data_IF_417131245916
#
_entry.id   IF_417131245916
#
_cell.length_a   1.000
_cell.length_b   1.000
_cell.length_c   1.000
_cell.angle_alpha   90.00
_cell.angle_beta   90.00
_cell.angle_gamma   90.00
#
_symmetry.space_group_name_H-M   'P 1'
#
loop_
_entity.id
_entity.type
_entity.pdbx_description
1 polymer ?
#
# COMPACT_ATOMS: atom_id res chain seq x y z
N UNK A 1 9.16 -2.19 22.52
CA UNK A 1 9.30 -3.43 22.57
C UNK A 1 10.10 -3.78 21.83
N UNK A 2 11.70 -4.16 22.13
CA UNK A 2 12.77 -4.37 22.06
C UNK A 2 12.94 -5.03 20.89
N UNK A 3 13.92 -4.49 19.72
CA UNK A 3 14.41 -5.15 18.29
C UNK A 3 14.59 -6.81 18.58
N UNK A 4 15.94 -6.59 19.39
CA UNK A 4 16.05 -8.13 19.62
C UNK A 4 15.25 -8.94 20.05
N UNK A 5 14.42 -9.31 20.64
CA UNK A 5 13.28 -9.54 21.26
C UNK A 5 12.02 -10.24 19.79
N UNK A 6 11.98 -9.29 19.02
CA UNK A 6 11.23 -9.08 17.78
C UNK A 6 12.19 -10.41 16.79
N UNK A 7 13.35 -9.80 16.81
CA UNK A 7 14.10 -10.79 16.10
C UNK A 7 14.02 -12.44 16.14
N UNK A 8 14.05 -12.41 17.89
CA UNK A 8 14.03 -13.90 18.23
C UNK A 8 12.82 -14.46 17.92
N UNK A 9 11.39 -13.92 18.14
CA UNK A 9 10.06 -14.39 17.84
C UNK A 9 9.82 -14.41 16.71
N UNK A 10 10.30 -14.06 15.66
CA UNK A 10 10.51 -14.41 14.10
C UNK A 10 11.41 -15.47 13.84
N UNK A 11 12.67 -15.66 14.74
CA UNK A 11 12.83 -17.06 14.35
C UNK A 11 11.99 -18.09 14.69
N UNK A 12 11.35 -18.18 15.71
CA UNK A 12 10.75 -18.99 16.91
C UNK A 12 9.38 -19.52 15.79
N UNK A 13 8.73 -18.06 14.77
CA UNK A 13 7.66 -18.47 14.44
C UNK A 13 8.08 -18.73 13.19
N UNK A 14 9.31 -18.78 12.54
CA UNK A 14 9.24 -19.50 10.93
C UNK A 14 10.14 -20.45 11.17
N UNK A 15 10.08 -21.36 12.62
CA UNK A 15 10.50 -22.53 12.85
C UNK A 15 9.46 -23.23 13.40
N UNK A 16 8.40 -22.82 13.82
CA UNK A 16 7.24 -23.44 14.84
C UNK A 16 5.48 -22.90 14.07
N UNK A 17 5.34 -22.84 12.18
CA UNK A 17 4.85 -22.01 11.84
C UNK A 17 2.94 -22.44 12.88
N UNK A 18 2.83 -23.42 13.65
CA UNK A 18 1.94 -23.79 13.88
C UNK A 18 1.31 -22.56 14.94
N UNK A 19 2.54 -22.07 15.90
CA UNK A 19 2.61 -20.92 16.85
C UNK A 19 2.36 -19.45 16.17
N UNK A 20 2.36 -19.00 14.91
CA UNK A 20 2.01 -18.33 14.20
C UNK A 20 0.63 -18.02 14.04
N UNK A 21 -0.06 -19.48 13.48
CA UNK A 21 -1.80 -19.62 13.48
C UNK A 21 -2.28 -19.33 14.76
N UNK A 22 -1.90 -19.83 16.11
CA UNK A 22 -2.36 -19.82 17.68
C UNK A 22 -2.22 -18.03 17.82
N UNK A 23 -1.45 -17.63 17.36
CA UNK A 23 -1.17 -15.87 17.56
C UNK A 23 -2.33 -15.04 16.21
N UNK A 24 -1.98 -15.54 15.46
CA UNK A 24 -2.66 -14.51 14.68
C UNK A 24 -3.93 -14.68 14.94
N UNK A 25 -4.52 -16.06 14.76
CA UNK A 25 -5.90 -16.46 15.34
C UNK A 25 -6.91 -15.66 16.40
N UNK A 26 -5.44 -15.61 17.33
CA UNK A 26 -5.92 -14.45 18.66
C UNK A 26 -5.52 -13.34 18.69
N UNK A 27 -5.22 -12.65 17.52
CA UNK A 27 -5.14 -11.43 17.07
C UNK A 27 -6.66 -10.74 16.23
N UNK A 28 -7.45 -11.93 16.15
CA UNK A 28 -8.89 -11.43 15.46
C UNK A 28 -8.48 -11.58 13.57
N UNK A 29 -7.42 -11.29 13.58
CA UNK A 29 -6.98 -11.18 12.05
C UNK A 29 -7.26 -12.51 11.32
N UNK A 30 -9.30 -12.49 11.05
CA UNK A 30 -9.88 -13.80 10.35
C UNK A 30 -9.57 -13.21 8.68
N UNK A 31 -8.92 -14.24 7.96
CA UNK A 31 -9.40 -13.91 6.39
C UNK A 31 -10.49 -14.87 5.89
N UNK A 32 -11.19 -14.79 6.86
CA UNK A 32 -12.45 -15.65 6.55
C UNK A 32 -13.70 -15.13 5.64
N UNK A 33 -13.24 -13.95 5.15
CA UNK A 33 -14.30 -13.73 4.18
C UNK A 33 -13.44 -14.47 2.57
N UNK A 34 -14.72 -14.42 1.71
CA UNK A 34 -14.19 -14.95 0.33
C UNK A 34 -13.17 -13.43 -0.20
N UNK A 35 -12.29 -13.85 -0.95
CA UNK A 35 -11.76 -12.93 -1.63
C UNK A 35 -12.42 -12.31 -2.47
N UNK A 36 -12.20 -10.54 -2.62
CA UNK A 36 -13.35 -9.69 -3.29
C UNK A 36 -12.84 -9.91 -4.58
N UNK A 37 -12.72 -11.06 -5.78
CA UNK A 37 -11.79 -11.15 -6.63
C UNK A 37 -13.19 -10.19 -8.00
N UNK A 38 -12.73 -9.59 -8.57
CA UNK A 38 -13.24 -8.80 -9.62
C UNK A 38 -13.05 -9.55 -10.77
N UNK A 39 -13.17 -9.96 -11.89
CA UNK A 39 -13.14 -10.35 -13.17
C UNK A 39 -12.18 -9.47 -13.68
N UNK A 40 -11.19 -9.14 -14.63
CA UNK A 40 -11.12 -8.18 -15.50
C UNK A 40 -12.10 -8.27 -16.89
N UNK A 41 -12.86 -7.53 -17.40
CA UNK A 41 -13.69 -7.70 -18.38
C UNK A 41 -13.45 -7.08 -19.75
N UNK A 42 -11.92 -6.42 -19.92
CA UNK A 42 -11.38 -5.47 -20.70
C UNK A 42 -9.90 -6.28 -21.11
N UNK A 43 -9.25 -6.26 -22.01
CA UNK A 43 -7.97 -5.81 -22.77
C UNK A 43 -7.13 -5.39 -22.18
N UNK A 44 -6.20 -5.75 -21.76
CA UNK A 44 -5.12 -5.06 -20.81
C UNK A 44 -4.92 -3.46 -21.53
N UNK A 45 -4.47 -3.60 -22.71
CA UNK A 45 -4.41 -2.50 -23.78
C UNK A 45 -5.59 -1.36 -23.41
N UNK A 46 -6.65 -1.75 -23.18
CA UNK A 46 -7.93 -0.69 -22.81
C UNK A 46 -7.98 -0.37 -21.36
N UNK A 47 -7.13 -0.69 -20.23
CA UNK A 47 -7.44 -0.66 -18.80
C UNK A 47 -6.74 0.75 -18.63
N UNK A 48 -7.25 1.36 -17.73
CA UNK A 48 -6.09 2.57 -16.90
C UNK A 48 -6.05 1.41 -15.36
N UNK A 49 -4.67 2.01 -15.33
CA UNK A 49 -3.87 1.24 -14.11
C UNK A 49 -3.52 2.46 -13.20
N UNK A 50 -3.93 2.25 -11.71
CA UNK A 50 -3.72 2.97 -10.38
C UNK A 50 -2.45 2.10 -9.67
N UNK A 51 -2.19 2.87 -8.78
CA UNK A 51 -0.91 1.75 -7.61
C UNK A 51 -1.95 2.59 -6.67
N UNK A 52 -1.55 1.55 -5.21
CA UNK A 52 -1.90 1.72 -4.06
C UNK A 52 -1.20 0.84 -3.49
N UNK A 53 0.21 2.21 -2.87
CA UNK A 53 0.94 1.40 -1.58
C UNK A 53 0.76 1.97 -0.40
N UNK A 54 1.07 0.55 0.27
CA UNK A 54 0.68 0.90 1.43
C UNK A 54 2.59 0.95 2.38
N UNK A 55 3.32 1.01 1.41
CA UNK A 55 4.71 1.69 1.55
C UNK A 55 5.04 2.98 2.12
N UNK A 56 3.95 4.02 2.53
CA UNK A 56 4.44 5.00 2.92
C UNK A 56 4.16 6.85 2.12
N UNK A 57 4.54 5.96 1.10
CA UNK A 57 4.94 6.95 -0.06
C UNK A 57 3.99 8.05 -0.56
N UNK A 58 4.13 9.26 -0.12
CA UNK A 58 3.85 10.45 -0.19
C UNK A 58 4.54 11.69 -0.91
N UNK A 59 3.87 13.07 -1.42
CA UNK A 59 4.62 14.16 -1.94
C UNK A 59 5.10 14.49 -0.45
N UNK A 60 6.83 15.51 -0.69
CA UNK A 60 7.42 15.91 0.41
C UNK A 60 6.19 17.72 1.20
N UNK A 61 5.48 17.67 0.01
CA UNK A 61 4.73 19.04 0.30
C UNK A 61 3.67 18.59 1.40
N UNK A 62 3.11 17.35 1.68
CA UNK A 62 2.22 16.97 2.01
C UNK A 62 2.39 16.70 3.42
N UNK A 63 1.56 16.43 4.20
CA UNK A 63 1.97 16.08 5.99
C UNK A 63 2.22 14.73 5.72
N UNK A 64 3.39 14.38 6.50
CA UNK A 64 3.98 12.94 6.58
C UNK A 64 2.88 12.08 7.53
N UNK A 65 2.77 10.85 7.26
CA UNK A 65 1.90 10.05 7.86
C UNK A 65 2.21 9.91 9.59
N UNK A 66 1.17 9.96 10.57
CA UNK A 66 1.76 9.69 11.97
C UNK A 66 2.55 8.36 12.51
N UNK A 67 3.39 8.61 12.39
CA UNK A 67 4.18 7.79 13.23
C UNK A 67 4.53 7.32 14.90
N UNK A 68 3.90 8.34 15.59
CA UNK A 68 3.89 8.42 16.75
C UNK A 68 2.54 8.06 17.95
N UNK A 69 1.93 7.71 16.92
CA UNK A 69 0.36 6.67 17.54
C UNK A 69 0.84 5.44 17.31
N UNK A 70 1.43 4.66 18.25
CA UNK A 70 1.79 3.16 18.26
C UNK A 70 0.40 2.15 16.79
N UNK A 71 -0.74 2.94 16.41
CA UNK A 71 -1.84 2.32 16.45
C UNK A 71 -1.64 2.46 15.00
N UNK A 72 -0.51 3.35 14.44
CA UNK A 72 -0.78 4.38 13.16
C UNK A 72 -1.14 5.21 12.62
N UNK A 73 -1.91 5.42 11.79
CA UNK A 73 -2.02 6.10 10.48
C UNK A 73 -3.23 5.89 9.55
N UNK A 74 -4.69 5.85 9.69
CA UNK A 74 -5.27 5.02 8.97
C UNK A 74 -5.76 6.16 7.39
N UNK A 75 -5.53 7.15 7.60
CA UNK A 75 -5.06 7.97 6.09
C UNK A 75 -4.56 7.78 4.95
N UNK A 76 -4.97 8.42 4.09
CA UNK A 76 -3.83 8.68 2.76
C UNK A 76 -3.69 9.44 2.43
N UNK A 77 -3.10 9.79 1.73
CA UNK A 77 -2.78 10.40 0.59
C UNK A 77 -2.57 10.34 -1.26
N UNK A 78 -3.24 11.34 -1.78
CA UNK A 78 -3.61 11.47 -3.10
C UNK A 78 -2.01 11.78 -3.64
N UNK A 79 -1.58 11.17 -4.67
CA UNK A 79 -0.74 11.00 -5.35
C UNK A 79 -0.37 11.41 -6.80
N UNK A 80 -0.65 12.28 -7.72
CA UNK A 80 -0.64 12.84 -8.82
C UNK A 80 0.84 11.94 -9.92
N UNK A 81 0.21 11.43 -10.79
CA UNK A 81 1.07 10.53 -11.66
C UNK A 81 1.74 11.24 -12.29
N UNK A 82 1.69 12.68 -12.55
CA UNK A 82 2.76 13.49 -13.40
C UNK A 82 3.84 14.63 -12.30
N UNK A 83 3.68 13.87 -10.88
CA UNK A 83 5.05 14.47 -10.15
C UNK A 83 6.11 13.70 -10.25
N UNK A 84 7.43 14.51 -10.62
CA UNK A 84 8.52 13.71 -10.62
C UNK A 84 9.02 13.13 -9.25
N UNK A 85 9.50 11.78 -9.30
CA UNK A 85 9.61 11.13 -8.82
C UNK A 85 10.63 11.58 -7.25
N UNK A 86 11.61 12.43 -7.65
CA UNK A 86 12.20 13.22 -6.78
C UNK A 86 11.62 14.20 -5.47
N UNK A 87 10.10 14.56 -5.92
CA UNK A 87 9.21 14.76 -4.90
C UNK A 87 8.09 13.80 -3.85
N UNK A 88 8.30 12.85 -4.49
CA UNK A 88 8.06 11.92 -3.21
C UNK A 88 8.98 11.53 -2.11
N UNK A 89 8.43 11.50 -1.07
CA UNK A 89 9.25 10.41 0.16
C UNK A 89 8.84 9.63 0.71
N UNK A 90 9.08 8.91 1.74
CA UNK A 90 8.63 8.01 2.76
C UNK A 90 8.80 7.95 4.05
N UNK A 91 7.48 7.99 4.77
CA UNK A 91 7.10 8.24 5.34
C UNK A 91 7.06 6.77 6.03
N UNK A 92 7.85 5.74 7.08
CA UNK A 92 7.23 4.16 7.71
C UNK A 92 8.29 3.39 8.17
N UNK A 93 8.05 3.40 9.73
CA UNK A 93 9.79 3.35 10.28
C UNK A 93 9.49 1.70 10.27
N UNK A 94 8.92 0.60 10.08
CA UNK A 94 8.83 -0.77 10.16
C UNK A 94 9.00 -1.38 8.77
N UNK A 95 9.97 -0.14 8.02
CA UNK A 95 10.80 -1.79 7.18
C UNK A 95 11.92 -0.59 6.76
N UNK A 96 13.03 -1.03 6.35
CA UNK A 96 14.23 -0.80 5.80
C UNK A 96 14.41 -0.11 4.49
N UNK A 97 13.66 1.15 4.12
CA UNK A 97 13.67 1.77 3.11
C UNK A 97 14.08 2.36 2.23
N UNK A 98 15.51 1.80 2.28
CA UNK A 98 16.88 2.86 1.73
C UNK A 98 17.15 2.65 0.35
N UNK A 99 16.27 1.79 -0.07
CA UNK A 99 16.97 1.43 -1.73
C UNK A 99 15.25 1.89 -2.31
N UNK A 100 14.40 1.97 -1.53
CA UNK A 100 12.89 3.22 -2.03
C UNK A 100 13.75 3.99 -2.01
N UNK A 101 14.37 4.54 -1.20
CA UNK A 101 14.72 6.28 -1.21
C UNK A 101 15.60 6.90 -2.33
N UNK A 102 16.15 5.69 -2.54
CA UNK A 102 17.02 5.77 -3.92
C UNK A 102 16.25 5.92 -5.28
N UNK A 103 15.20 4.79 -5.26
CA UNK A 103 14.65 4.48 -6.34
C UNK A 103 13.14 4.02 -5.80
N UNK A 104 12.31 5.21 -5.95
CA UNK A 104 10.62 5.01 -5.51
C UNK A 104 9.89 3.79 -6.02
N UNK A 105 10.57 3.96 -7.44
CA UNK A 105 10.04 2.73 -8.35
C UNK A 105 9.63 1.10 -7.42
N UNK A 106 10.38 0.88 -6.86
CA UNK A 106 10.67 -0.16 -5.76
C UNK A 106 9.17 -0.41 -5.11
N UNK A 107 8.36 0.91 -4.65
CA UNK A 107 7.51 0.26 -4.00
C UNK A 107 6.22 1.44 -4.71
N UNK A 108 6.50 1.63 -5.34
CA UNK A 108 5.92 3.17 -6.39
C UNK A 108 5.77 2.76 -8.00
N UNK A 109 5.68 1.91 -8.43
CA UNK A 109 6.34 1.70 -9.91
C UNK A 109 5.61 2.36 -10.86
N UNK A 110 5.49 3.83 -10.77
CA UNK A 110 5.18 4.75 -11.14
C UNK A 110 5.94 4.99 -12.83
N UNK A 111 7.09 5.20 -12.81
CA UNK A 111 7.69 5.07 -14.12
C UNK A 111 7.74 3.84 -14.80
N UNK A 112 7.39 2.52 -13.84
CA UNK A 112 7.19 1.16 -14.86
C UNK A 112 5.57 1.77 -15.73
N UNK A 113 4.92 2.34 -14.66
CA UNK A 113 3.52 2.20 -15.28
C UNK A 113 3.47 3.03 -16.79
N UNK A 114 4.02 4.15 -17.02
CA UNK A 114 4.36 5.41 -17.79
C UNK A 114 5.07 4.56 -18.84
N UNK A 115 5.89 3.47 -18.78
CA UNK A 115 6.80 2.93 -20.18
C UNK A 115 5.49 2.29 -20.45
N UNK A 116 4.96 1.32 -19.74
CA UNK A 116 3.67 0.39 -19.96
C UNK A 116 3.05 1.04 -20.96
N UNK A 117 2.44 2.64 -20.64
CA UNK A 117 1.33 3.19 -21.29
C UNK A 117 2.00 3.59 -22.44
N UNK A 118 3.56 3.56 -22.95
CA UNK A 118 4.06 3.82 -23.90
C UNK A 118 3.98 3.14 -24.78
N UNK A 119 4.81 1.93 -24.72
CA UNK A 119 4.71 1.08 -25.09
C UNK A 119 3.23 0.58 -25.82
N UNK A 120 1.86 0.91 -25.24
CA UNK A 120 0.77 0.63 -25.80
C UNK A 120 0.30 -0.62 -25.16
N UNK A 121 0.54 -1.02 -23.95
CA UNK A 121 0.65 -2.65 -23.35
C UNK A 121 -0.57 -1.70 -22.77
N UNK A 122 -0.64 -0.61 -21.76
CA UNK A 122 -1.81 -0.47 -21.07
C UNK A 122 -2.31 0.69 -21.66
N UNK A 123 -3.78 1.38 -21.46
CA UNK A 123 -4.25 2.70 -22.08
C UNK A 123 -3.98 4.01 -21.56
N UNK A 124 -3.38 3.52 -19.98
CA UNK A 124 -3.31 5.14 -19.14
C UNK A 124 -3.48 4.51 -18.08
N UNK A 125 -2.37 5.81 -16.72
CA UNK A 125 -1.97 5.15 -15.81
C UNK A 125 -3.03 6.35 -15.08
N UNK A 126 -3.43 6.15 -13.91
CA UNK A 126 -4.37 7.19 -12.93
C UNK A 126 -3.51 8.58 -12.83
N UNK A 127 -4.24 9.19 -12.86
CA UNK A 127 -4.14 10.56 -12.93
C UNK A 127 -3.64 11.05 -11.30
N UNK A 128 -4.58 10.05 -10.52
CA UNK A 128 -4.22 10.28 -9.08
C UNK A 128 -3.92 8.96 -8.42
N UNK A 129 -2.94 8.70 -7.41
CA UNK A 129 -2.63 7.29 -7.41
C UNK A 129 -3.07 7.33 -5.67
N UNK A 130 -2.45 6.10 -4.95
CA UNK A 130 -2.91 5.97 -3.77
C UNK A 130 -1.66 6.10 -2.95
N UNK A 131 -1.50 6.68 -1.68
CA UNK A 131 -0.19 6.01 -0.67
C UNK A 131 -1.07 6.23 0.48
N UNK A 132 -0.76 4.54 1.52
CA UNK A 132 -0.87 4.92 2.96
C UNK A 132 0.12 4.52 3.33
N UNK A 133 -0.27 4.66 5.01
CA UNK A 133 1.22 4.08 5.57
C UNK A 133 0.34 2.67 6.08
N UNK A 134 1.87 1.32 6.04
CA UNK A 134 1.00 -0.01 5.97
C UNK A 134 0.89 -0.44 7.16
N UNK A 135 1.11 0.28 8.69
CA UNK A 135 1.00 -0.34 9.90
C UNK A 135 -0.02 0.45 10.37
N UNK A 136 -1.16 -0.53 10.83
CA UNK A 136 -2.34 0.23 11.18
C UNK A 136 -2.82 -0.71 12.28
N UNK A 137 -3.20 -0.73 12.86
CA UNK A 137 -3.74 -1.81 14.19
C UNK A 137 -5.00 -1.51 15.30
N UNK A 138 -5.40 -2.26 15.96
CA UNK A 138 -6.45 -2.18 16.76
C UNK A 138 -7.39 -1.01 16.54
N UNK A 139 -8.04 0.08 17.35
CA UNK A 139 -8.61 1.21 17.02
C UNK A 139 -9.26 1.57 15.75
N UNK A 140 -7.73 1.72 15.20
CA UNK A 140 -7.48 2.53 13.58
C UNK A 140 -7.63 1.34 12.34
N UNK A 141 -7.90 0.67 12.85
CA UNK A 141 -7.98 -0.72 11.77
C UNK A 141 -9.47 -0.53 11.42
N UNK A 142 -10.66 -0.35 12.51
CA UNK A 142 -11.71 -0.29 12.16
C UNK A 142 -11.96 1.32 11.25
N UNK A 143 -11.10 2.52 11.55
CA UNK A 143 -11.14 3.66 10.75
C UNK A 143 -11.22 3.36 9.05
N UNK A 144 -9.73 2.33 9.02
CA UNK A 144 -9.27 2.04 7.60
C UNK A 144 -10.45 1.45 6.94
N UNK A 145 -10.99 0.13 7.97
CA UNK A 145 -11.87 -0.59 7.07
C UNK A 145 -13.11 0.20 6.28
N UNK A 146 -13.70 0.62 7.56
CA UNK A 146 -14.82 1.08 7.10
C UNK A 146 -15.29 2.58 6.27
N UNK A 147 -13.84 3.32 6.61
CA UNK A 147 -13.93 5.01 6.28
C UNK A 147 -12.94 4.87 5.04
N UNK A 148 -11.30 4.63 5.53
CA UNK A 148 -10.51 5.44 4.91
C UNK A 148 -10.36 4.73 3.62
N UNK A 149 -10.33 3.11 3.27
CA UNK A 149 -10.09 2.15 2.50
C UNK A 149 -11.41 2.51 1.79
N UNK A 150 -12.32 2.42 1.93
CA UNK A 150 -13.71 2.75 1.05
C UNK A 150 -14.06 3.99 0.46
N UNK A 151 -13.12 5.57 1.11
CA UNK A 151 -13.13 6.13 0.10
C UNK A 151 -12.17 6.32 -0.71
N UNK A 152 -10.79 5.76 -0.52
CA UNK A 152 -9.96 5.68 -1.77
C UNK A 152 -10.60 4.92 -3.08
N UNK A 153 -10.91 4.09 -2.47
CA UNK A 153 -11.93 3.19 -3.58
C UNK A 153 -13.23 4.13 -4.44
N UNK A 154 -13.41 5.03 -3.61
CA UNK A 154 -14.64 5.51 -4.78
C UNK A 154 -13.63 6.78 -5.25
N UNK A 155 -12.60 7.37 -4.60
CA UNK A 155 -11.57 8.52 -5.79
C UNK A 155 -11.20 7.54 -6.71
N UNK A 156 -10.68 6.32 -6.67
CA UNK A 156 -10.80 5.20 -8.19
C UNK A 156 -11.22 5.02 -9.11
N UNK A 157 -12.37 4.63 -8.49
CA UNK A 157 -13.74 4.22 -8.88
C UNK A 157 -13.79 5.54 -9.96
N UNK A 158 -14.25 6.75 -9.42
CA UNK A 158 -14.46 7.80 -9.84
C UNK A 158 -13.52 8.32 -11.14
N UNK A 159 -11.94 7.89 -11.03
CA UNK A 159 -11.24 8.28 -11.94
C UNK A 159 -11.46 7.05 -13.20
N UNK A 160 -12.07 6.14 -13.02
CA UNK A 160 -12.40 4.86 -14.30
C UNK A 160 -11.63 3.99 -14.34
N UNK A 161 -10.65 3.61 -12.76
CA UNK A 161 -9.32 3.17 -12.81
C UNK A 161 -10.22 1.30 -12.65
N UNK A 162 -9.71 0.58 -13.68
CA UNK A 162 -9.79 -0.88 -14.09
C UNK A 162 -8.84 -2.10 -13.27
N UNK A 163 -7.82 -1.50 -13.08
CA UNK A 163 -6.50 -2.15 -12.40
C UNK A 163 -6.20 -1.37 -11.48
N UNK A 164 -5.51 -1.84 -10.25
CA UNK A 164 -4.88 -1.35 -9.23
C UNK A 164 -3.69 -2.36 -8.94
N UNK A 165 -2.32 -2.07 -8.65
CA UNK A 165 -1.45 -2.68 -8.20
C UNK A 165 -1.55 -2.30 -7.01
N UNK A 166 -1.39 -3.56 -5.99
CA UNK A 166 -1.24 -3.02 -4.45
C UNK A 166 0.62 -3.49 -4.43
N UNK A 167 1.31 -2.30 -3.91
CA UNK A 167 2.54 -2.71 -3.51
C UNK A 167 2.91 -2.38 -2.19
N UNK A 168 3.69 -3.70 -1.48
CA UNK A 168 3.43 -3.03 -0.13
C UNK A 168 5.02 -2.49 0.23
N UNK A 169 5.73 -2.31 1.73
CA UNK A 169 6.59 -1.83 1.66
C UNK A 169 7.77 -2.92 2.50
#
# INVERSE_FOLDING_TARGET
MGRIKNRLLAKIFTRFPFLLRGYFQRRGLRGDSAIPWTPLKKDLRDCKVAIVTTAGVHLKSQQPFDMKDKKGDPSFREIPANIPTSELMITHDYYDHKDADKDINIVFPIDRLKEMREAGEIKAVADINIGFMGHIDDRLLSVLINKTAPEAGKRLKAQGIDIVILTPG
#
